data_IF_278121193331
#
_entry.id   IF_278121193331
#
_cell.length_a   1.000
_cell.length_b   1.000
_cell.length_c   1.000
_cell.angle_alpha   90.00
_cell.angle_beta   90.00
_cell.angle_gamma   90.00
#
_symmetry.space_group_name_H-M   'P 1'
#
loop_
_entity.id
_entity.type
_entity.pdbx_description
1 polymer ?
#
# COMPACT_ATOMS: atom_id res chain seq x y z
N UNK A 1 4.33 34.86 -26.92
CA UNK A 1 4.10 35.17 -25.45
C UNK A 1 4.10 34.06 -24.61
N UNK A 2 4.47 33.05 -25.08
CA UNK A 2 4.89 31.71 -24.08
C UNK A 2 6.00 31.44 -23.44
N UNK A 3 6.94 32.02 -24.14
CA UNK A 3 8.92 31.83 -23.25
C UNK A 3 8.56 32.94 -22.18
N UNK A 4 8.06 33.73 -21.80
CA UNK A 4 8.33 34.17 -20.22
C UNK A 4 7.23 33.25 -19.13
N UNK A 5 6.52 32.89 -19.20
CA UNK A 5 5.87 31.59 -18.50
C UNK A 5 6.98 30.83 -18.20
N UNK A 6 7.30 30.30 -19.05
CA UNK A 6 8.45 28.93 -18.92
C UNK A 6 9.50 29.32 -18.42
N UNK A 7 10.06 30.54 -18.07
CA UNK A 7 11.18 31.34 -17.04
C UNK A 7 10.84 31.32 -15.81
N UNK A 8 8.99 32.04 -15.45
CA UNK A 8 9.10 32.26 -13.80
C UNK A 8 8.74 30.81 -13.71
N UNK A 9 8.18 29.29 -14.22
CA UNK A 9 8.20 28.04 -13.74
C UNK A 9 9.16 27.59 -13.36
N UNK A 10 10.38 27.92 -13.98
CA UNK A 10 11.77 27.33 -13.54
C UNK A 10 12.08 27.78 -12.46
N UNK A 11 12.11 29.26 -12.34
CA UNK A 11 12.33 29.79 -11.07
C UNK A 11 11.59 29.87 -9.50
N UNK A 12 10.73 29.01 -9.78
CA UNK A 12 9.65 28.70 -8.69
C UNK A 12 10.17 27.01 -8.54
N UNK A 13 11.29 26.45 -9.02
CA UNK A 13 11.33 25.29 -9.02
C UNK A 13 12.23 25.15 -7.03
N UNK A 14 11.38 24.44 -6.45
CA UNK A 14 11.80 24.20 -4.84
C UNK A 14 12.43 22.75 -5.38
N UNK A 15 13.49 22.68 -4.26
CA UNK A 15 14.19 21.47 -4.14
C UNK A 15 12.79 19.99 -3.72
N UNK A 16 12.67 19.39 -5.12
CA UNK A 16 11.39 17.62 -4.60
C UNK A 16 12.47 16.98 -3.99
N UNK A 17 12.73 17.13 -2.45
CA UNK A 17 13.22 16.42 -1.26
C UNK A 17 12.96 14.74 -1.71
N UNK A 18 11.65 14.60 -2.54
CA UNK A 18 11.53 13.20 -2.89
C UNK A 18 12.15 12.05 -3.83
N UNK A 19 13.97 12.73 -4.09
CA UNK A 19 14.41 11.66 -4.68
C UNK A 19 15.12 9.96 -4.09
N UNK A 20 13.80 9.26 -3.50
CA UNK A 20 14.32 8.21 -3.03
C UNK A 20 15.54 7.06 -3.63
N UNK A 21 16.31 7.83 -4.28
CA UNK A 21 17.43 7.10 -4.72
C UNK A 21 18.35 7.74 -4.08
N UNK A 22 19.11 6.88 -3.26
CA UNK A 22 20.58 7.24 -2.55
C UNK A 22 21.98 7.45 -3.67
N UNK A 23 23.32 7.70 -3.69
CA UNK A 23 23.76 8.02 -4.18
C UNK A 23 24.46 7.35 -5.57
N UNK A 24 24.74 6.97 -6.57
CA UNK A 24 25.16 6.11 -7.57
C UNK A 24 25.74 4.99 -7.03
N UNK A 25 25.29 3.63 -6.50
CA UNK A 25 26.18 2.36 -6.26
C UNK A 25 26.54 2.09 -7.82
N UNK A 26 28.13 2.55 -7.83
CA UNK A 26 28.63 1.72 -8.56
C UNK A 26 28.41 -0.10 -8.06
N UNK A 27 27.99 -0.18 -9.56
CA UNK A 27 28.06 -1.98 -9.08
C UNK A 27 29.62 -2.84 -8.89
N UNK A 28 29.63 -3.60 -7.98
CA UNK A 28 30.75 -4.22 -7.86
C UNK A 28 31.32 -5.00 -8.44
N UNK A 29 30.36 -5.51 -9.69
CA UNK A 29 30.67 -5.80 -10.92
C UNK A 29 31.32 -5.09 -12.52
N UNK A 30 31.40 -5.36 -13.53
CA UNK A 30 31.80 -5.05 -15.06
C UNK A 30 30.32 -5.30 -15.00
N UNK A 31 29.74 -3.78 -15.83
CA UNK A 31 28.62 -3.74 -16.23
C UNK A 31 28.08 -4.92 -17.38
N UNK A 32 28.89 -5.51 -18.27
CA UNK A 32 28.33 -6.63 -19.34
C UNK A 32 28.31 -8.01 -18.33
N UNK A 33 28.71 -8.01 -17.68
CA UNK A 33 28.67 -9.47 -16.77
C UNK A 33 27.00 -9.41 -16.29
N UNK A 34 27.03 -7.92 -15.02
CA UNK A 34 25.51 -7.68 -14.66
C UNK A 34 24.60 -7.69 -16.10
N UNK A 35 24.53 -7.33 -16.78
CA UNK A 35 23.69 -7.19 -17.78
C UNK A 35 23.13 -8.65 -18.93
N UNK A 36 24.31 -9.86 -18.28
CA UNK A 36 23.93 -10.88 -18.96
C UNK A 36 23.21 -11.75 -17.99
N UNK A 37 23.97 -11.60 -16.73
CA UNK A 37 23.52 -11.94 -15.19
C UNK A 37 21.92 -11.84 -14.91
N UNK A 38 21.32 -10.43 -15.17
CA UNK A 38 20.10 -9.58 -15.26
C UNK A 38 19.23 -10.70 -15.91
N UNK A 39 19.82 -10.38 -17.42
CA UNK A 39 19.10 -10.96 -18.96
C UNK A 39 18.92 -12.13 -18.47
N UNK A 40 19.80 -13.30 -17.70
CA UNK A 40 19.19 -14.85 -17.75
C UNK A 40 18.81 -15.11 -16.65
N UNK A 41 18.33 -13.91 -15.65
CA UNK A 41 17.72 -14.44 -14.39
C UNK A 41 15.80 -14.27 -14.80
N UNK A 42 15.72 -13.22 -15.12
CA UNK A 42 14.87 -12.73 -15.97
C UNK A 42 13.89 -13.87 -17.28
N UNK A 43 14.75 -14.55 -17.81
CA UNK A 43 14.91 -15.25 -19.32
C UNK A 43 14.11 -16.61 -18.09
N UNK A 44 15.13 -17.04 -16.99
CA UNK A 44 14.92 -17.89 -16.72
C UNK A 44 13.69 -18.49 -15.93
N UNK A 45 13.24 -17.19 -15.24
CA UNK A 45 12.31 -16.88 -14.03
C UNK A 45 10.96 -17.10 -15.11
N UNK A 46 10.90 -16.40 -16.67
CA UNK A 46 9.69 -16.90 -17.11
C UNK A 46 9.89 -18.62 -17.81
N UNK A 47 10.84 -18.65 -17.94
CA UNK A 47 11.17 -20.54 -18.18
C UNK A 47 10.35 -21.82 -17.44
N UNK A 48 10.75 -20.95 -16.10
CA UNK A 48 10.65 -21.30 -14.66
C UNK A 48 8.83 -21.17 -14.36
N UNK A 49 8.55 -20.06 -14.73
CA UNK A 49 6.85 -19.79 -14.42
C UNK A 49 6.00 -20.53 -15.27
N UNK A 50 6.41 -20.26 -16.75
CA UNK A 50 6.01 -21.16 -18.04
C UNK A 50 5.81 -22.90 -18.00
N UNK A 51 6.44 -23.23 -17.26
CA UNK A 51 6.96 -24.78 -17.18
C UNK A 51 6.57 -25.49 -15.89
N UNK A 52 6.17 -24.25 -14.81
CA UNK A 52 5.82 -25.10 -13.20
C UNK A 52 4.38 -24.44 -12.86
N UNK A 53 3.74 -23.22 -13.59
CA UNK A 53 2.57 -22.87 -13.23
C UNK A 53 1.54 -23.16 -14.12
N UNK A 54 0.98 -23.84 -14.41
CA UNK A 54 0.03 -23.82 -14.54
C UNK A 54 -1.62 -23.08 -14.48
N UNK A 55 -1.82 -22.65 -15.73
CA UNK A 55 -3.04 -21.44 -15.58
C UNK A 55 -4.36 -21.60 -16.29
N UNK A 56 -4.73 -23.19 -15.99
CA UNK A 56 -5.64 -23.40 -16.27
C UNK A 56 -6.65 -23.40 -15.30
N UNK A 57 -7.54 -22.65 -15.25
CA UNK A 57 -8.60 -21.86 -14.34
C UNK A 57 -9.41 -22.53 -13.30
N UNK A 58 -9.13 -21.30 -12.10
CA UNK A 58 -9.49 -21.30 -11.28
C UNK A 58 -8.04 -22.08 -9.92
N UNK A 59 -7.53 -21.09 -9.42
CA UNK A 59 -6.92 -21.02 -8.26
C UNK A 59 -7.36 -21.39 -6.98
N UNK A 60 -7.54 -22.79 -6.97
CA UNK A 60 -7.71 -23.62 -5.53
C UNK A 60 -6.70 -23.62 -4.60
N UNK A 61 -6.17 -22.28 -4.90
CA UNK A 61 -4.80 -22.48 -3.70
C UNK A 61 -5.71 -23.01 -2.22
N UNK A 62 -4.90 -23.51 -1.81
CA UNK A 62 -5.58 -23.74 -0.04
C UNK A 62 -5.08 -22.27 0.23
N UNK A 63 -6.32 -21.58 0.72
CA UNK A 63 -6.57 -20.19 1.68
C UNK A 63 -7.09 -20.96 2.25
N UNK A 64 -6.06 -20.33 3.82
CA UNK A 64 -6.99 -20.27 4.81
C UNK A 64 -7.48 -19.29 5.41
N UNK A 65 -9.00 -19.07 4.93
CA UNK A 65 -9.61 -17.80 4.81
C UNK A 65 -10.09 -17.93 6.71
N UNK A 66 -9.20 -17.45 7.73
CA UNK A 66 -9.86 -17.53 8.77
C UNK A 66 -10.82 -16.63 9.03
N UNK A 67 -11.13 -15.88 8.43
CA UNK A 67 -12.30 -14.37 7.92
C UNK A 67 -13.32 -14.67 7.68
N UNK A 68 -13.63 -16.02 6.92
CA UNK A 68 -14.71 -16.19 6.02
C UNK A 68 -15.83 -17.30 6.66
N UNK A 69 -14.79 -17.37 8.31
CA UNK A 69 -15.23 -18.61 9.07
C UNK A 69 -16.61 -18.07 9.63
N UNK A 70 -17.90 -18.51 9.89
CA UNK A 70 -19.36 -17.76 10.60
C UNK A 70 -18.67 -17.33 12.21
N UNK A 71 -17.91 -17.56 12.71
CA UNK A 71 -17.48 -17.18 14.09
C UNK A 71 -16.72 -16.12 14.02
N UNK A 72 -15.62 -15.96 13.10
CA UNK A 72 -14.43 -14.77 12.74
C UNK A 72 -15.66 -13.43 12.21
N UNK A 73 -16.64 -13.60 11.53
CA UNK A 73 -17.21 -12.45 11.31
C UNK A 73 -18.02 -12.11 12.52
N UNK A 74 -18.71 -13.11 13.62
CA UNK A 74 -19.06 -12.29 14.36
C UNK A 74 -18.25 -11.76 15.73
N UNK A 75 -17.33 -11.92 15.88
CA UNK A 75 -16.44 -11.40 16.45
C UNK A 75 -15.32 -10.38 16.00
N UNK A 76 -15.11 -10.35 14.55
CA UNK A 76 -15.18 -9.11 13.78
C UNK A 76 -15.49 -7.82 12.97
N UNK A 77 -17.16 -8.47 13.68
CA UNK A 77 -18.40 -7.37 13.33
C UNK A 77 -18.48 -6.24 14.34
N UNK A 78 -18.33 -6.91 15.45
CA UNK A 78 -18.56 -5.69 16.46
C UNK A 78 -17.47 -4.81 16.80
N UNK A 79 -18.72 -3.30 16.90
CA UNK A 79 -17.98 -2.39 16.55
C UNK A 79 -16.73 -1.96 17.67
N UNK A 80 -17.21 -2.70 19.12
CA UNK A 80 -16.34 -2.50 20.15
C UNK A 80 -15.07 -3.32 19.81
N UNK A 81 -14.84 -4.83 19.51
CA UNK A 81 -13.59 -5.15 19.12
C UNK A 81 -12.60 -4.59 17.90
N UNK A 82 -13.57 -4.10 16.66
CA UNK A 82 -12.98 -3.37 15.47
C UNK A 82 -12.51 -1.78 15.85
N UNK A 83 -12.83 -1.11 16.91
CA UNK A 83 -12.57 0.12 17.24
C UNK A 83 -11.13 0.32 17.41
N UNK A 84 -10.01 -0.77 18.61
CA UNK A 84 -9.03 -0.32 18.83
C UNK A 84 -8.57 -0.87 17.73
N UNK A 85 -9.01 -1.87 16.80
CA UNK A 85 -7.80 -2.14 15.77
C UNK A 85 -7.80 -1.13 14.36
N UNK A 86 -9.36 -0.49 14.08
CA UNK A 86 -8.99 0.86 13.68
C UNK A 86 -8.48 2.18 14.19
N UNK A 87 -8.15 2.65 15.56
CA UNK A 87 -7.60 3.60 16.16
C UNK A 87 -6.21 3.28 15.70
N UNK A 88 -5.35 1.71 16.29
CA UNK A 88 -4.26 1.46 15.60
C UNK A 88 -3.94 1.77 14.12
N UNK A 89 -4.99 1.36 13.52
CA UNK A 89 -4.54 1.34 12.11
C UNK A 89 -4.22 3.01 11.40
N UNK A 90 -5.35 3.58 12.05
CA UNK A 90 -5.23 5.30 11.85
C UNK A 90 -3.62 5.92 12.65
N UNK A 91 -3.39 5.32 13.75
CA UNK A 91 -2.27 5.72 14.35
C UNK A 91 -1.40 5.81 13.72
N UNK A 92 -1.02 4.27 13.15
CA UNK A 92 0.02 3.91 12.48
C UNK A 92 0.60 4.76 11.24
N UNK A 93 -0.85 4.98 10.43
CA UNK A 93 -0.71 5.79 9.37
C UNK A 93 0.12 7.99 9.37
N UNK A 94 -1.01 7.88 10.51
CA UNK A 94 -0.21 9.24 11.36
C UNK A 94 1.05 8.95 11.72
N UNK A 95 1.50 8.22 12.11
CA UNK A 95 2.98 8.36 12.77
C UNK A 95 3.89 7.52 11.14
N UNK A 96 3.62 7.30 10.52
CA UNK A 96 4.12 7.22 9.03
C UNK A 96 4.01 8.63 8.55
N UNK A 97 3.52 8.97 8.42
CA UNK A 97 3.43 10.68 7.97
C UNK A 97 4.16 11.40 8.75
N UNK A 98 4.29 11.44 9.87
CA UNK A 98 4.96 12.29 10.97
C UNK A 98 6.64 11.94 11.04
N UNK A 99 6.54 10.48 10.97
CA UNK A 99 8.23 9.91 10.75
C UNK A 99 8.48 10.38 9.45
N UNK A 100 7.78 10.61 8.13
CA UNK A 100 8.16 11.14 7.38
C UNK A 100 8.78 12.23 6.93
N UNK A 101 8.21 13.07 7.79
CA UNK A 101 8.33 14.37 7.44
C UNK A 101 9.26 15.32 8.82
N UNK A 102 9.42 14.21 10.10
CA UNK A 102 10.27 14.59 11.12
C UNK A 102 11.06 13.47 11.85
N UNK A 103 11.15 12.51 10.59
CA UNK A 103 12.26 11.37 10.85
C UNK A 103 13.55 10.93 11.00
N UNK A 104 14.13 10.10 10.71
CA UNK A 104 15.45 10.19 10.54
C UNK A 104 15.61 10.33 9.07
N UNK A 105 16.63 10.97 8.47
CA UNK A 105 17.31 11.40 7.48
C UNK A 105 17.74 9.81 6.48
N UNK A 106 18.25 8.68 7.65
CA UNK A 106 18.55 7.44 6.67
C UNK A 106 17.55 6.85 6.81
N UNK A 107 16.87 6.34 5.46
CA UNK A 107 16.01 5.64 5.44
C UNK A 107 15.70 4.26 5.97
N UNK A 108 16.72 3.50 6.84
CA UNK A 108 16.95 2.27 7.25
C UNK A 108 16.49 2.60 8.14
N UNK A 109 16.38 3.59 9.57
CA UNK A 109 16.53 3.70 11.02
C UNK A 109 15.11 5.22 10.67
N UNK A 110 14.12 5.75 9.58
CA UNK A 110 13.27 6.17 9.46
C UNK A 110 12.23 5.12 9.77
N UNK A 111 11.26 5.15 10.69
CA UNK A 111 10.00 4.67 10.92
C UNK A 111 9.30 4.00 9.37
N UNK A 112 8.96 5.39 8.75
CA UNK A 112 8.19 5.76 7.53
C UNK A 112 8.21 4.62 6.60
N UNK A 113 9.68 4.70 5.98
CA UNK A 113 10.32 3.43 4.68
C UNK A 113 9.95 2.17 5.33
N UNK A 114 11.01 2.05 6.19
CA UNK A 114 10.65 0.64 7.11
C UNK A 114 9.35 0.16 7.17
N UNK A 115 8.27 0.42 7.46
CA UNK A 115 7.03 0.00 7.97
C UNK A 115 6.12 0.00 6.55
N UNK A 116 6.88 1.17 5.50
CA UNK A 116 5.99 0.96 4.20
C UNK A 116 6.44 -0.35 4.06
N UNK A 117 7.64 -0.15 3.34
CA UNK A 117 8.50 -1.19 1.77
C UNK A 117 8.31 -2.26 3.08
N UNK A 118 8.55 -2.69 3.90
CA UNK A 118 9.24 -4.10 4.30
C UNK A 118 7.85 -4.87 5.34
N UNK A 119 7.28 -3.76 6.35
CA UNK A 119 6.36 -4.37 7.21
C UNK A 119 4.94 -4.52 6.16
N UNK A 120 4.43 -3.43 5.79
CA UNK A 120 3.39 -3.35 5.40
C UNK A 120 3.55 -4.27 3.56
N UNK A 121 4.47 -3.86 2.37
CA UNK A 121 4.18 -4.51 1.33
C UNK A 121 4.58 -5.37 1.47
N UNK A 122 5.81 -5.99 2.35
CA UNK A 122 5.83 -7.85 2.58
C UNK A 122 4.89 -8.63 3.37
N UNK A 123 5.02 -7.87 4.43
CA UNK A 123 4.32 -8.77 5.41
C UNK A 123 2.80 -8.55 5.12
N UNK A 124 2.19 -7.75 4.55
CA UNK A 124 0.65 -7.69 4.57
C UNK A 124 0.32 -8.80 3.31
N UNK A 125 1.32 -8.72 2.09
CA UNK A 125 1.29 -9.43 1.33
C UNK A 125 1.13 -10.88 1.53
N UNK A 126 1.95 -11.27 2.69
CA UNK A 126 2.44 -12.48 3.07
C UNK A 126 0.97 -13.17 4.21
N UNK A 127 0.52 -11.52 4.82
CA UNK A 127 0.01 -12.26 5.53
C UNK A 127 -1.64 -12.60 4.75
N UNK A 128 -2.20 -11.80 3.75
CA UNK A 128 -3.12 -12.04 2.81
C UNK A 128 -3.34 -12.88 2.41
N UNK A 129 -2.36 -13.56 1.66
CA UNK A 129 -1.87 -14.65 0.87
C UNK A 129 -1.89 -15.80 2.27
N UNK A 130 -1.87 -15.64 3.38
CA UNK A 130 -2.12 -16.72 4.32
C UNK A 130 -3.65 -17.05 4.73
N UNK A 131 -3.82 -15.27 5.67
CA UNK A 131 -5.07 -15.57 6.36
C UNK A 131 -6.01 -14.98 5.20
N UNK A 132 -6.36 -14.69 4.46
CA UNK A 132 -7.31 -13.64 3.85
C UNK A 132 -7.00 -12.43 3.53
N UNK A 133 -8.16 -11.80 3.07
CA UNK A 133 -8.62 -10.57 3.03
C UNK A 133 -8.46 -9.14 4.22
N UNK A 134 -7.34 -9.40 4.84
CA UNK A 134 -6.83 -8.54 6.69
C UNK A 134 -7.11 -6.94 6.32
N UNK A 135 -6.72 -6.55 4.69
CA UNK A 135 -6.38 -4.85 4.45
C UNK A 135 -8.30 -4.10 4.47
N UNK A 136 -9.15 -5.74 4.25
CA UNK A 136 -10.61 -4.90 4.05
C UNK A 136 -10.86 -4.24 5.51
N UNK A 137 -10.52 -4.46 6.71
CA UNK A 137 -10.02 -4.18 8.21
C UNK A 137 -9.49 -3.49 8.87
N UNK A 138 -8.48 -3.33 7.82
CA UNK A 138 -7.07 -2.82 8.64
C UNK A 138 -7.16 -1.30 7.42
N UNK A 139 -7.49 -0.89 6.72
CA UNK A 139 -7.44 0.00 5.86
C UNK A 139 -7.67 1.64 6.37
N UNK A 140 -6.76 2.25 6.16
CA UNK A 140 -7.20 3.07 7.24
C UNK A 140 -7.53 4.46 6.51
N UNK A 141 -7.81 3.97 4.98
CA UNK A 141 -8.30 5.31 4.30
C UNK A 141 -10.32 5.18 4.53
N UNK A 142 -10.87 4.21 4.41
CA UNK A 142 -11.62 3.36 4.73
C UNK A 142 -12.13 3.49 5.82
N UNK A 143 -11.52 3.57 7.09
CA UNK A 143 -11.55 3.80 8.37
C UNK A 143 -12.16 5.67 8.35
N UNK A 144 -11.09 6.24 8.43
CA UNK A 144 -11.32 7.87 7.87
C UNK A 144 -12.44 7.82 7.19
N UNK A 145 -12.67 7.83 6.11
CA UNK A 145 -14.46 8.00 5.56
C UNK A 145 -15.26 7.77 6.11
N UNK A 146 -15.32 6.28 6.79
CA UNK A 146 -16.48 6.05 7.75
C UNK A 146 -16.90 7.05 8.93
N UNK A 147 -15.81 7.53 9.83
CA UNK A 147 -15.60 8.27 10.76
C UNK A 147 -15.99 9.44 10.23
N UNK A 148 -15.76 10.03 9.03
CA UNK A 148 -16.12 11.20 8.57
C UNK A 148 -17.83 11.59 8.37
N UNK A 149 -17.83 10.17 7.67
CA UNK A 149 -19.57 9.68 7.69
C UNK A 149 -20.83 9.79 8.11
N UNK A 150 -19.90 9.03 9.61
CA UNK A 150 -20.22 9.16 10.83
C UNK A 150 -20.87 10.50 11.63
N UNK A 151 -19.70 11.21 11.46
CA UNK A 151 -19.31 12.38 11.86
C UNK A 151 -20.79 13.48 11.36
N UNK A 152 -20.36 13.62 10.15
CA UNK A 152 -21.53 14.28 8.97
C UNK A 152 -23.09 13.76 9.26
N UNK A 153 -23.28 12.63 9.43
CA UNK A 153 -24.84 12.32 9.58
C UNK A 153 -24.84 12.36 11.27
N UNK A 154 -24.59 12.64 11.90
CA UNK A 154 -24.15 13.05 13.27
C UNK A 154 -25.02 15.01 13.02
N UNK A 155 -24.19 15.56 12.42
CA UNK A 155 -24.60 17.10 12.20
C UNK A 155 -24.87 17.01 11.04
N UNK A 156 -25.66 16.22 10.13
CA UNK A 156 -26.66 16.52 9.30
C UNK A 156 -27.78 15.14 9.08
N UNK A 157 -28.71 14.80 9.71
CA UNK A 157 -29.49 13.41 9.18
C UNK A 157 -29.98 13.66 8.17
N UNK A 158 -29.84 12.36 7.18
CA UNK A 158 -30.37 12.34 5.87
C UNK A 158 -29.46 12.34 4.38
N UNK A 159 -28.57 13.10 4.84
CA UNK A 159 -27.52 13.23 4.11
C UNK A 159 -26.29 12.08 4.31
N UNK A 160 -25.79 11.31 3.04
CA UNK A 160 -24.80 10.56 2.96
C UNK A 160 -23.36 11.64 2.26
N UNK A 161 -22.36 11.17 2.78
CA UNK A 161 -21.19 11.57 2.23
C UNK A 161 -20.67 10.79 0.54
N UNK A 162 -21.12 9.86 1.25
CA UNK A 162 -21.24 8.86 0.06
C UNK A 162 -22.54 9.51 -1.30
N UNK A 163 -22.06 9.57 -2.65
CA UNK A 163 -22.94 10.25 -3.54
C UNK A 163 -23.55 9.02 -3.40
N UNK A 164 -23.68 7.53 -3.40
CA UNK A 164 -24.52 6.30 -3.76
C UNK A 164 -24.94 6.41 -5.14
N UNK A 165 -24.14 6.77 -6.12
CA UNK A 165 -24.44 6.36 -7.46
C UNK A 165 -23.99 4.96 -7.47
N UNK A 166 -25.28 4.41 -8.53
CA UNK A 166 -24.78 3.27 -8.59
C UNK A 166 -23.38 3.08 -9.76
N UNK A 167 -22.51 2.23 -9.41
CA UNK A 167 -21.76 1.81 -10.60
C UNK A 167 -22.18 1.49 -11.76
N UNK A 168 -21.40 2.48 -12.94
CA UNK A 168 -21.62 1.44 -14.13
C UNK A 168 -21.76 0.69 -14.27
N UNK A 169 -23.12 -0.32 -15.02
CA UNK A 169 -22.69 -1.17 -15.65
C UNK A 169 -21.21 -1.77 -16.82
N UNK A 170 -21.14 -2.49 -16.33
CA UNK A 170 -19.58 -3.15 -16.96
C UNK A 170 -19.93 -3.37 -18.55
#
# INVERSE_FOLDING_TARGET
MPPALALVGSLAAWPVYAHGFGQRTELPVPLGYFLVGAGLAVALSFVLISTLVDISGQPSYWRHNLIGHRWSKGVLTSPLTLLPVKLVSVFLLGLVIATGFGGDPSPLLNFSPVFVWVIWWVGMSITVALLGNFWALLNPWKIIFGWAEGIHRLVRPGRNLSLARDYPAR
#
